data_IF_231776396469
#
_entry.id   IF_231776396469
#
_cell.length_a   1.000
_cell.length_b   1.000
_cell.length_c   1.000
_cell.angle_alpha   90.00
_cell.angle_beta   90.00
_cell.angle_gamma   90.00
#
_symmetry.space_group_name_H-M   'P 1'
#
loop_
_entity.id
_entity.type
_entity.pdbx_description
1 polymer ?
#
# COMPACT_ATOMS: atom_id res chain seq x y z
N UNK A 1 -14.72 19.13 -4.58
CA UNK A 1 -14.50 17.80 -3.85
C UNK A 1 -14.94 16.94 -5.27
N UNK A 2 -13.80 16.33 -5.67
CA UNK A 2 -14.44 15.06 -7.15
C UNK A 2 -13.92 14.64 -6.26
N UNK A 3 -15.33 13.67 -6.25
CA UNK A 3 -15.15 12.19 -5.85
C UNK A 3 -14.96 11.03 -6.82
N UNK A 4 -13.89 11.08 -6.69
CA UNK A 4 -13.14 9.59 -7.38
C UNK A 4 -13.71 8.41 -7.03
N UNK A 5 -14.46 8.13 -8.26
CA UNK A 5 -15.32 6.81 -8.60
C UNK A 5 -14.14 5.49 -7.87
N UNK A 6 -13.78 5.67 -6.21
CA UNK A 6 -12.95 3.88 -6.61
C UNK A 6 -13.93 2.82 -6.65
N UNK A 7 -13.55 2.40 -7.69
CA UNK A 7 -14.47 0.87 -8.30
C UNK A 7 -13.91 -0.16 -7.11
N UNK A 8 -15.08 -0.86 -6.34
CA UNK A 8 -14.63 -1.78 -5.35
C UNK A 8 -13.14 -2.61 -5.41
N UNK A 9 -11.95 -1.61 -4.95
CA UNK A 9 -10.98 -2.10 -5.30
C UNK A 9 -10.61 -3.02 -3.26
N UNK A 10 -10.26 -4.12 -4.23
CA UNK A 10 -9.92 -4.99 -2.69
C UNK A 10 -8.84 -4.04 -1.60
N UNK A 11 -9.08 -4.09 -0.58
CA UNK A 11 -8.23 -3.90 0.26
C UNK A 11 -8.29 -4.46 1.92
N UNK A 12 -6.95 -4.32 2.63
CA UNK A 12 -6.69 -4.74 3.51
C UNK A 12 -6.94 -3.84 5.05
N UNK A 13 -7.70 -4.40 5.94
CA UNK A 13 -7.36 -3.41 7.25
C UNK A 13 -6.21 -3.90 8.07
N UNK A 14 -5.44 -3.24 8.71
CA UNK A 14 -4.93 -3.30 10.20
C UNK A 14 -4.24 -2.53 11.02
N UNK A 15 -3.87 -2.57 12.07
CA UNK A 15 -4.23 -1.35 13.06
C UNK A 15 -1.75 -1.36 13.49
N UNK A 16 -1.20 -0.27 13.44
CA UNK A 16 -0.39 0.16 13.79
C UNK A 16 -0.40 1.28 14.81
N UNK A 17 0.61 0.78 15.26
CA UNK A 17 0.96 1.90 17.39
C UNK A 17 1.99 3.33 16.17
N UNK A 18 1.08 4.25 16.18
CA UNK A 18 1.89 5.40 15.93
C UNK A 18 1.92 6.46 16.94
N UNK A 19 3.12 6.63 17.54
CA UNK A 19 3.41 7.35 19.11
C UNK A 19 2.91 7.21 20.20
N UNK A 20 2.87 5.69 19.98
CA UNK A 20 1.67 5.12 21.38
C UNK A 20 0.90 5.66 21.29
N UNK A 21 0.45 5.60 20.37
CA UNK A 21 -1.25 6.05 19.61
C UNK A 21 -1.71 4.86 18.80
N UNK A 22 -2.57 3.83 18.83
CA UNK A 22 -3.40 3.07 18.30
C UNK A 22 -4.25 3.19 17.00
N UNK A 23 -3.37 3.40 15.63
CA UNK A 23 -3.90 3.85 14.67
C UNK A 23 -4.48 2.54 13.81
N UNK A 24 -6.04 2.97 13.47
CA UNK A 24 -6.42 1.77 12.34
C UNK A 24 -6.45 2.56 10.86
N UNK A 25 -5.77 1.43 10.01
CA UNK A 25 -5.41 2.02 8.94
C UNK A 25 -6.29 0.84 7.69
N UNK A 26 -6.52 1.30 6.63
CA UNK A 26 -7.16 0.91 5.52
C UNK A 26 -5.99 0.83 4.04
N UNK A 27 -5.77 -0.19 3.91
CA UNK A 27 -4.63 0.13 2.25
C UNK A 27 -5.40 -0.56 1.22
N UNK A 28 -5.38 0.17 0.05
CA UNK A 28 -6.49 -0.43 -1.00
C UNK A 28 -5.45 -1.26 -1.92
N UNK A 29 -5.93 -2.18 -2.69
CA UNK A 29 -4.94 -2.71 -3.84
C UNK A 29 -4.81 -2.00 -4.71
N UNK A 30 -3.32 -2.23 -4.91
CA UNK A 30 -2.67 -1.38 -6.22
C UNK A 30 -3.85 -1.61 -7.59
N UNK A 31 -4.06 -0.04 -8.17
CA UNK A 31 -4.17 -0.13 -9.55
C UNK A 31 -3.34 -1.10 -10.27
N UNK A 32 -3.81 -1.77 -11.84
CA UNK A 32 -3.66 -2.09 -12.48
C UNK A 32 -1.92 -1.25 -12.84
N UNK A 33 -2.65 0.00 -13.13
CA UNK A 33 -1.20 1.68 -13.69
C UNK A 33 -0.30 1.17 -12.78
N UNK A 34 -0.72 1.37 -10.91
CA UNK A 34 0.33 1.10 -10.16
C UNK A 34 0.90 -0.23 -10.53
N UNK A 35 0.86 -1.42 -10.94
CA UNK A 35 1.59 -2.04 -11.17
C UNK A 35 2.71 -2.29 -12.22
N UNK A 36 2.06 -1.68 -13.37
CA UNK A 36 2.69 -1.81 -14.79
C UNK A 36 3.75 -0.54 -14.46
N UNK A 37 3.36 0.65 -13.55
CA UNK A 37 4.63 1.93 -13.25
C UNK A 37 5.67 1.20 -12.67
N UNK A 38 5.45 -0.05 -11.32
CA UNK A 38 6.21 -0.33 -10.45
C UNK A 38 7.26 -0.99 -11.19
N UNK A 39 6.96 -2.14 -12.09
CA UNK A 39 7.51 -3.11 -13.28
C UNK A 39 8.14 -2.06 -13.81
N UNK A 40 7.94 -0.76 -14.77
CA UNK A 40 8.81 -0.14 -15.47
C UNK A 40 10.08 0.44 -14.62
N UNK A 41 9.63 1.47 -13.40
CA UNK A 41 10.80 1.91 -12.73
C UNK A 41 11.64 0.76 -11.98
N UNK A 42 10.93 -0.75 -11.80
CA UNK A 42 12.22 -1.67 -11.06
C UNK A 42 13.30 -2.32 -12.15
N UNK A 43 12.77 -2.15 -13.84
CA UNK A 43 13.74 -2.71 -14.88
C UNK A 43 14.69 -1.67 -14.92
N UNK A 44 14.32 -0.15 -14.66
CA UNK A 44 15.04 0.53 -14.50
C UNK A 44 16.25 0.82 -13.57
N UNK A 45 16.14 -0.03 -12.15
CA UNK A 45 16.38 0.29 -10.74
C UNK A 45 17.82 -0.50 -10.97
N UNK A 46 18.57 -0.58 -12.12
CA UNK A 46 20.21 -1.33 -12.51
C UNK A 46 21.04 0.28 -12.05
N UNK A 47 20.74 1.33 -11.92
CA UNK A 47 21.63 2.23 -11.49
C UNK A 47 20.95 3.21 -10.19
N UNK A 48 21.80 4.23 -9.46
CA UNK A 48 21.08 4.74 -8.61
C UNK A 48 19.92 5.67 -8.66
N UNK A 49 20.25 6.12 -9.70
CA UNK A 49 18.80 7.07 -10.07
C UNK A 49 17.62 6.34 -10.40
N UNK A 50 17.69 5.46 -11.34
CA UNK A 50 16.31 4.70 -10.91
C UNK A 50 15.79 3.97 -9.98
N UNK A 51 16.82 3.59 -9.08
CA UNK A 51 16.50 2.99 -7.90
C UNK A 51 15.84 3.73 -6.73
N UNK A 52 16.15 4.89 -6.92
CA UNK A 52 15.79 6.33 -5.93
C UNK A 52 14.58 6.75 -6.95
N UNK A 53 14.28 6.68 -7.94
CA UNK A 53 12.88 6.27 -8.48
C UNK A 53 11.56 5.53 -7.80
N UNK A 54 12.03 4.51 -8.33
CA UNK A 54 11.76 3.06 -7.64
C UNK A 54 11.04 3.22 -6.24
N UNK A 55 12.33 3.77 -5.42
CA UNK A 55 11.96 3.77 -3.51
C UNK A 55 10.82 4.99 -3.54
N UNK A 56 11.12 6.06 -4.45
CA UNK A 56 10.10 7.49 -4.68
C UNK A 56 8.72 6.94 -4.93
N UNK A 57 8.63 5.89 -5.98
CA UNK A 57 7.35 5.32 -6.55
C UNK A 57 6.53 4.60 -5.36
N UNK A 58 7.12 3.78 -4.76
CA UNK A 58 6.97 3.04 -3.67
C UNK A 58 6.24 3.89 -2.39
N UNK A 59 6.79 4.79 -2.13
CA UNK A 59 6.35 5.86 -1.19
C UNK A 59 4.96 6.53 -1.57
N UNK A 60 5.01 6.92 -2.94
CA UNK A 60 4.07 7.61 -3.30
C UNK A 60 2.50 6.31 -3.31
N UNK A 61 2.94 5.49 -4.20
CA UNK A 61 1.56 4.43 -4.09
C UNK A 61 1.42 4.37 -2.05
N UNK A 62 2.04 4.31 -1.45
CA UNK A 62 1.40 3.91 -0.22
C UNK A 62 0.61 5.44 0.50
N UNK A 63 1.10 6.37 -0.28
CA UNK A 63 0.61 7.35 0.23
C UNK A 63 -1.04 7.33 -0.35
N UNK A 64 -1.00 7.18 -1.42
CA UNK A 64 -2.61 6.80 -2.37
C UNK A 64 -3.48 5.89 -2.46
N UNK A 65 -2.51 4.82 -1.27
CA UNK A 65 -3.20 3.84 -1.10
C UNK A 65 -3.92 3.47 0.43
N UNK A 66 -3.07 3.88 1.12
CA UNK A 66 -3.63 4.19 2.78
C UNK A 66 -4.39 5.09 2.89
N UNK A 67 -5.38 4.73 3.75
CA UNK A 67 -6.35 5.72 4.43
C UNK A 67 -6.13 5.51 6.08
N UNK A 68 -6.31 6.42 7.00
CA UNK A 68 -6.48 6.41 8.20
C UNK A 68 -8.36 6.03 8.79
N UNK A 69 -8.47 5.34 9.67
CA UNK A 69 -10.13 4.85 10.00
C UNK A 69 -9.95 5.21 11.41
N UNK A 70 -9.27 5.36 12.03
CA UNK A 70 -9.22 5.53 13.73
C UNK A 70 -9.31 7.36 13.79
N UNK A 71 -8.48 7.75 12.86
CA UNK A 71 -8.37 9.38 13.10
C UNK A 71 -8.75 10.56 11.93
N UNK A 72 -9.32 11.23 12.50
CA UNK A 72 -10.03 12.41 11.28
C UNK A 72 -9.24 13.33 10.84
N UNK A 73 -7.96 13.33 12.29
CA UNK A 73 -6.80 14.41 12.10
C UNK A 73 -5.57 13.87 10.62
N UNK A 74 -5.44 14.75 9.57
CA UNK A 74 -4.85 14.99 8.65
C UNK A 74 -3.23 14.55 9.24
N UNK A 75 -3.12 13.97 8.47
CA UNK A 75 -1.30 13.53 8.72
C UNK A 75 -0.93 12.05 9.04
N UNK A 76 -1.66 11.50 9.58
CA UNK A 76 -1.48 9.87 10.29
C UNK A 76 -0.71 8.80 8.95
N UNK A 77 -1.31 9.03 7.66
CA UNK A 77 -0.45 8.35 6.42
C UNK A 77 0.82 9.02 6.32
N UNK A 78 1.16 10.47 6.30
CA UNK A 78 2.19 10.96 6.58
C UNK A 78 3.16 9.82 7.45
N UNK A 79 2.71 10.23 8.77
CA UNK A 79 3.67 9.92 9.68
C UNK A 79 3.99 8.28 9.96
N UNK A 80 2.63 7.38 9.55
CA UNK A 80 3.07 5.56 8.84
C UNK A 80 3.77 5.68 7.65
N UNK A 81 4.13 6.25 6.81
CA UNK A 81 5.20 6.83 5.81
C UNK A 81 6.21 6.72 6.15
N UNK A 82 6.54 8.10 7.01
CA UNK A 82 7.68 8.30 7.52
C UNK A 82 8.48 7.45 8.48
N UNK A 83 7.47 6.74 9.06
CA UNK A 83 8.27 5.05 10.30
C UNK A 83 8.49 4.16 9.10
N UNK A 84 8.10 4.04 8.22
CA UNK A 84 7.91 3.09 7.08
C UNK A 84 9.51 3.37 6.65
N UNK A 85 10.22 4.72 6.34
CA UNK A 85 11.22 5.40 5.49
C UNK A 85 12.55 5.25 6.51
N UNK A 86 11.93 5.72 7.84
CA UNK A 86 13.19 5.27 9.01
C UNK A 86 13.71 4.37 8.90
N UNK A 87 12.68 3.30 9.12
CA UNK A 87 13.11 1.53 9.40
C UNK A 87 13.48 0.77 8.29
N UNK A 88 12.94 1.76 6.82
CA UNK A 88 13.62 0.53 5.93
C UNK A 88 12.73 -0.46 5.39
N UNK A 89 11.27 -0.08 5.92
CA UNK A 89 10.58 -1.29 5.85
C UNK A 89 9.43 -1.03 4.99
N UNK A 90 9.59 0.12 4.01
CA UNK A 90 8.79 0.09 2.74
C UNK A 90 8.27 -0.77 1.82
N UNK A 91 9.57 -1.62 1.50
CA UNK A 91 9.44 -3.01 0.78
C UNK A 91 8.60 -3.89 1.22
N UNK A 92 9.07 -4.66 2.44
CA UNK A 92 8.41 -5.13 3.05
C UNK A 92 6.73 -4.81 3.33
N UNK A 93 6.49 -3.75 4.15
CA UNK A 93 4.84 -3.20 4.08
C UNK A 93 4.24 -3.97 2.31
N UNK A 94 4.81 -3.02 1.42
CA UNK A 94 3.87 -3.67 0.10
C UNK A 94 3.80 -5.21 -0.13
N UNK A 95 4.79 -5.77 0.00
CA UNK A 95 5.02 -7.23 0.11
C UNK A 95 3.92 -7.68 0.96
N UNK A 96 4.06 -7.65 2.24
CA UNK A 96 3.17 -8.01 3.25
C UNK A 96 1.60 -7.96 2.79
N UNK A 97 1.15 -6.79 2.19
CA UNK A 97 -0.01 -6.21 1.50
C UNK A 97 -0.37 -7.12 0.25
N UNK A 98 0.52 -7.22 -0.39
CA UNK A 98 0.36 -7.86 -1.67
C UNK A 98 -0.31 -9.37 -1.46
N UNK A 99 0.62 -10.46 -0.56
CA UNK A 99 0.64 -11.31 0.02
C UNK A 99 -0.61 -12.16 0.52
N UNK A 100 -1.18 -10.73 1.48
CA UNK A 100 -2.27 -11.01 2.35
C UNK A 100 -3.58 -10.32 1.15
N UNK A 101 -3.39 -9.62 0.55
CA UNK A 101 -4.62 -9.46 -0.65
C UNK A 101 -4.77 -10.64 -1.39
N UNK A 102 -3.50 -11.08 -1.89
CA UNK A 102 -3.65 -12.67 -2.35
C UNK A 102 -4.39 -14.19 -1.51
N UNK A 103 -3.56 -13.74 -0.31
CA UNK A 103 -4.52 -15.01 0.80
C UNK A 103 -6.26 -14.63 0.40
N UNK A 104 -6.36 -13.61 0.86
CA UNK A 104 -7.95 -13.10 1.13
C UNK A 104 -8.79 -14.00 -0.01
N UNK A 105 -8.04 -13.69 -1.28
CA UNK A 105 -9.16 -14.22 -3.02
C UNK A 105 -8.63 -15.63 -2.99
N UNK A 106 -7.96 -15.92 -2.68
CA UNK A 106 -7.62 -17.51 -2.22
C UNK A 106 -8.70 -18.17 -1.91
N UNK A 107 -9.08 -17.86 -0.55
CA UNK A 107 -9.93 -18.38 0.69
C UNK A 107 -10.81 -18.30 0.11
N UNK A 108 -11.57 -16.96 -0.88
CA UNK A 108 -13.01 -17.11 -1.62
C UNK A 108 -13.52 -17.97 -2.32
N UNK A 109 -12.18 -18.76 -3.18
CA UNK A 109 -12.70 -19.62 -3.81
C UNK A 109 -13.31 -21.12 -3.98
N UNK A 110 -14.48 -21.53 -2.93
CA UNK A 110 -15.20 -22.20 -2.96
C UNK A 110 -15.16 -22.83 -4.43
N UNK A 111 -14.89 -23.99 -4.48
CA UNK A 111 -15.16 -24.62 -5.34
C UNK A 111 -16.21 -25.03 -5.89
N UNK A 112 -17.04 -24.64 -6.53
CA UNK A 112 -18.71 -25.03 -7.12
C UNK A 112 -18.60 -26.29 -7.65
N UNK A 113 -18.96 -27.20 -6.77
CA UNK A 113 -18.85 -28.57 -7.13
C UNK A 113 -19.51 -28.87 -8.55
N UNK A 114 -19.23 -30.07 -9.61
CA UNK A 114 -19.95 -29.69 -10.53
C UNK A 114 -21.14 -30.75 -9.96
#
# INVERSE_FOLDING_TARGET
MTQVFKLDRNYMEFSADLGGLKCDFRFYAKSDLQEQRGLEFSQKADNPLGLAQLINYHYQVILENLVCLSHKDAGKEAEFLENLKENGKTIEFLNFVDESLKAAFSQKKAPLKP
#
